data_IF_782933973597
#
_entry.id   IF_782933973597
#
_cell.length_a   1.000
_cell.length_b   1.000
_cell.length_c   1.000
_cell.angle_alpha   90.00
_cell.angle_beta   90.00
_cell.angle_gamma   90.00
#
_symmetry.space_group_name_H-M   'P 1'
#
loop_
_entity.id
_entity.type
_entity.pdbx_description
1 polymer ?
#
# COMPACT_ATOMS: atom_id res chain seq x y z
N UNK A 1 91.38 -13.75 17.91
CA UNK A 1 91.03 -13.02 18.45
C UNK A 1 91.14 -11.41 17.42
N UNK A 2 91.15 -10.33 18.04
CA UNK A 2 89.82 -9.76 17.38
C UNK A 2 89.85 -8.43 16.71
N UNK A 3 88.79 -7.98 15.60
CA UNK A 3 88.34 -6.94 15.96
C UNK A 3 87.63 -6.19 15.07
N UNK A 4 86.14 -5.76 15.19
CA UNK A 4 85.13 -4.59 14.40
C UNK A 4 85.60 -3.31 14.83
N UNK A 5 85.68 -2.18 13.69
CA UNK A 5 84.81 -1.68 14.30
C UNK A 5 83.68 -0.52 13.14
N UNK A 6 82.73 -0.48 13.74
CA UNK A 6 81.71 0.08 12.97
C UNK A 6 81.39 1.83 12.38
N UNK A 7 80.99 1.75 11.05
CA UNK A 7 80.32 3.13 10.54
C UNK A 7 79.52 2.73 9.68
N UNK A 8 78.16 3.15 10.01
CA UNK A 8 77.03 3.79 9.21
C UNK A 8 77.68 4.67 7.87
N UNK A 9 77.07 4.46 6.66
CA UNK A 9 75.93 5.27 5.91
C UNK A 9 74.77 4.69 5.59
N UNK A 10 73.23 4.91 5.97
CA UNK A 10 71.97 5.03 5.53
C UNK A 10 71.93 5.27 4.20
N UNK A 11 71.53 4.94 2.80
CA UNK A 11 70.79 5.71 2.19
C UNK A 11 69.82 4.94 0.95
N UNK A 12 68.87 4.22 1.17
CA UNK A 12 68.65 3.41 0.50
C UNK A 12 66.79 3.62 0.35
N UNK A 13 66.23 4.78 0.80
CA UNK A 13 65.01 4.99 0.80
C UNK A 13 64.29 5.56 0.05
N UNK A 14 64.29 5.09 -1.04
CA UNK A 14 63.08 5.45 -2.16
C UNK A 14 61.55 4.26 -2.21
N UNK A 15 60.87 4.28 -1.59
CA UNK A 15 59.42 4.23 -1.56
C UNK A 15 58.82 4.24 -2.97
N UNK A 16 58.68 3.55 -3.75
CA UNK A 16 58.15 3.75 -4.94
C UNK A 16 56.17 3.60 -4.46
N UNK A 17 56.04 5.27 -3.78
CA UNK A 17 54.61 5.53 -3.54
C UNK A 17 53.64 5.41 -4.94
N UNK A 18 52.95 4.52 -5.04
CA UNK A 18 51.99 4.57 -6.28
C UNK A 18 51.76 6.24 -6.56
N UNK A 19 51.61 6.28 -7.70
CA UNK A 19 50.96 7.63 -7.62
C UNK A 19 49.52 7.28 -7.32
N UNK A 20 49.29 8.51 -6.19
CA UNK A 20 47.84 8.92 -5.75
C UNK A 20 47.11 9.24 -6.88
N UNK A 21 46.59 8.71 -7.76
CA UNK A 21 45.84 9.09 -8.88
C UNK A 21 44.59 10.17 -8.33
N UNK A 22 45.30 11.60 -8.87
CA UNK A 22 44.26 12.99 -8.10
C UNK A 22 43.14 12.86 -8.34
N UNK A 23 42.31 12.54 -7.94
CA UNK A 23 40.93 12.36 -8.26
C UNK A 23 40.14 13.79 -8.05
N UNK A 24 40.48 14.49 -8.91
CA UNK A 24 39.78 15.91 -8.68
C UNK A 24 38.31 15.94 -8.31
N UNK A 25 38.09 16.70 -7.48
CA UNK A 25 36.57 16.98 -6.59
C UNK A 25 35.57 16.95 -7.72
N UNK A 26 36.11 17.96 -8.48
CA UNK A 26 34.92 18.44 -9.85
C UNK A 26 34.48 16.41 -10.40
N UNK A 27 35.45 15.83 -10.94
CA UNK A 27 34.99 14.66 -10.69
C UNK A 27 34.16 13.50 -10.60
N UNK A 28 34.31 13.64 -9.47
CA UNK A 28 33.56 13.20 -7.95
C UNK A 28 32.49 13.68 -7.64
N UNK A 29 32.38 15.28 -7.79
CA UNK A 29 30.75 15.64 -8.03
C UNK A 29 30.00 15.53 -8.97
N UNK A 30 30.59 15.87 -10.44
CA UNK A 30 30.24 15.08 -11.36
C UNK A 30 29.22 13.68 -11.33
N UNK A 31 29.99 12.84 -11.06
CA UNK A 31 29.97 11.71 -11.10
C UNK A 31 28.50 11.25 -9.76
N UNK A 32 28.71 11.73 -8.62
CA UNK A 32 28.12 11.73 -7.78
C UNK A 32 26.28 12.73 -8.08
N UNK A 33 26.48 13.11 -9.15
CA UNK A 33 24.97 14.05 -9.55
C UNK A 33 24.64 13.29 -10.65
N UNK A 34 25.36 12.67 -11.48
CA UNK A 34 24.92 11.36 -12.26
C UNK A 34 24.17 10.30 -12.01
N UNK A 35 24.79 9.73 -10.62
CA UNK A 35 24.38 8.92 -9.54
C UNK A 35 23.25 9.43 -9.20
N UNK A 36 22.86 10.42 -8.74
CA UNK A 36 21.83 11.08 -7.81
C UNK A 36 20.51 11.02 -8.98
N UNK A 37 20.78 11.82 -10.32
CA UNK A 37 20.05 11.58 -11.41
C UNK A 37 19.74 10.05 -11.96
N UNK A 38 20.31 9.59 -11.85
CA UNK A 38 20.00 7.33 -11.82
C UNK A 38 18.95 6.79 -11.23
N UNK A 39 19.30 7.74 -9.77
CA UNK A 39 18.30 6.82 -9.01
C UNK A 39 17.23 8.07 -8.86
N UNK A 40 16.98 8.92 -9.10
CA UNK A 40 15.98 9.82 -9.51
C UNK A 40 15.04 8.81 -10.67
N UNK A 41 15.83 8.90 -11.57
CA UNK A 41 15.23 8.00 -12.70
C UNK A 41 14.44 6.61 -12.34
N UNK A 42 15.59 5.68 -11.37
CA UNK A 42 14.65 4.83 -11.07
C UNK A 42 13.38 4.96 -9.86
N UNK A 43 14.12 5.83 -8.86
CA UNK A 43 12.77 5.98 -8.24
C UNK A 43 11.06 6.59 -8.96
N UNK A 44 11.42 7.22 -9.99
CA UNK A 44 10.76 7.56 -10.72
C UNK A 44 9.93 6.57 -11.12
N UNK A 45 10.21 5.71 -11.76
CA UNK A 45 9.91 4.25 -12.43
C UNK A 45 9.10 3.53 -11.14
N UNK A 46 9.54 3.62 -10.26
CA UNK A 46 9.04 2.84 -9.45
C UNK A 46 8.12 3.22 -8.50
N UNK A 47 7.80 4.49 -8.50
CA UNK A 47 6.17 5.37 -8.08
C UNK A 47 5.63 5.38 -9.31
N UNK A 48 6.06 5.33 -10.37
CA UNK A 48 4.88 5.61 -11.83
C UNK A 48 4.33 3.57 -12.09
N UNK A 49 5.09 2.70 -11.05
CA UNK A 49 4.76 1.29 -11.04
C UNK A 49 4.09 1.28 -9.68
N UNK A 50 4.04 2.07 -9.08
CA UNK A 50 3.52 1.82 -7.80
C UNK A 50 1.85 2.72 -7.99
N UNK A 51 2.21 3.63 -8.56
CA UNK A 51 1.04 4.29 -9.16
C UNK A 51 -0.11 3.47 -9.79
N UNK A 52 0.51 3.24 -10.60
CA UNK A 52 -0.23 2.02 -11.38
C UNK A 52 -0.77 0.95 -10.88
N UNK A 53 0.00 -0.12 -10.38
CA UNK A 53 -0.70 -1.25 -8.96
C UNK A 53 -1.62 -0.70 -8.34
N UNK A 54 -1.50 0.88 -7.70
CA UNK A 54 -2.66 1.12 -6.60
C UNK A 54 -3.73 1.74 -7.66
N UNK A 55 -3.75 1.83 -8.88
CA UNK A 55 -4.95 2.52 -9.88
C UNK A 55 -5.92 1.02 -10.21
N UNK A 56 -5.15 -0.20 -10.45
CA UNK A 56 -5.47 -1.35 -10.84
C UNK A 56 -6.41 -2.09 -9.31
N UNK A 57 -5.66 -1.64 -7.88
CA UNK A 57 -6.19 -2.34 -6.76
C UNK A 57 -7.10 -1.02 -6.66
N UNK A 58 -7.46 -0.13 -7.06
CA UNK A 58 -8.48 0.40 -6.70
C UNK A 58 -9.57 0.34 -7.66
N UNK A 59 -9.29 0.15 -8.75
CA UNK A 59 -10.41 -0.30 -9.79
C UNK A 59 -10.40 -2.08 -9.64
N UNK A 60 -10.32 -2.73 -9.09
CA UNK A 60 -10.72 -4.01 -8.49
C UNK A 60 -11.17 -3.65 -7.25
N UNK A 61 -10.86 -3.15 -6.24
CA UNK A 61 -12.21 -2.69 -4.68
C UNK A 61 -12.95 -2.06 -5.28
N UNK A 62 -13.07 -1.42 -6.29
CA UNK A 62 -14.43 -0.59 -7.00
C UNK A 62 -15.87 -1.82 -7.44
N UNK A 63 -14.72 -2.54 -8.30
CA UNK A 63 -15.41 -3.73 -8.85
C UNK A 63 -16.18 -4.89 -7.88
N UNK A 64 -15.56 -5.29 -6.87
CA UNK A 64 -15.81 -5.59 -5.80
C UNK A 64 -16.64 -5.50 -5.31
N UNK A 65 -16.51 -4.00 -4.38
CA UNK A 65 -17.74 -2.99 -3.99
C UNK A 65 -18.80 -2.89 -4.50
N UNK A 66 -19.03 -2.89 -5.94
CA UNK A 66 -20.50 -2.81 -6.76
C UNK A 66 -21.28 -4.36 -6.72
N UNK A 67 -20.27 -5.14 -6.40
CA UNK A 67 -20.61 -6.65 -6.68
C UNK A 67 -21.18 -6.71 -5.36
N UNK A 68 -20.32 -6.06 -3.89
CA UNK A 68 -20.57 -6.87 -2.71
C UNK A 68 -22.32 -6.03 -2.46
N UNK A 69 -22.43 -4.84 -2.68
CA UNK A 69 -23.62 -3.66 -2.75
C UNK A 69 -24.32 -4.64 -3.41
N UNK A 70 -24.36 -5.42 -4.82
CA UNK A 70 -25.42 -6.11 -5.69
C UNK A 70 -25.83 -7.08 -4.97
N UNK A 71 -25.30 -7.67 -4.03
CA UNK A 71 -25.68 -9.25 -3.30
C UNK A 71 -25.57 -8.71 -2.18
N UNK A 72 -25.62 -7.56 -1.28
CA UNK A 72 -26.00 -7.01 -0.20
C UNK A 72 -27.85 -6.47 -0.41
N UNK A 73 -28.14 -6.07 -1.38
CA UNK A 73 -29.37 -5.34 -1.70
C UNK A 73 -30.43 -6.97 -2.42
N UNK A 74 -29.85 -7.96 -2.86
CA UNK A 74 -30.50 -8.96 -3.39
C UNK A 74 -30.42 -9.92 -1.85
N UNK A 75 -29.75 -9.79 -0.78
CA UNK A 75 -30.21 -10.40 0.06
C UNK A 75 -30.68 -9.79 1.28
N UNK A 76 -31.29 -8.25 1.38
CA UNK A 76 -31.57 -7.76 1.92
C UNK A 76 -33.29 -7.94 1.49
N UNK A 77 -33.48 -7.99 0.17
CA UNK A 77 -34.49 -8.16 -0.57
C UNK A 77 -35.29 -9.17 0.20
N UNK A 78 -34.58 -10.39 -0.35
CA UNK A 78 -35.21 -11.81 0.78
C UNK A 78 -35.34 -11.87 1.86
N UNK A 79 -34.53 -11.34 2.16
CA UNK A 79 -34.51 -10.99 3.80
C UNK A 79 -35.88 -10.45 4.40
N UNK A 80 -36.81 -9.37 3.81
CA UNK A 80 -37.52 -8.62 3.72
C UNK A 80 -38.60 -9.26 3.11
N UNK A 81 -38.70 -10.10 2.67
CA UNK A 81 -39.58 -11.24 2.56
C UNK A 81 -39.82 -12.44 3.09
N UNK A 82 -38.36 -12.93 3.88
CA UNK A 82 -38.29 -14.28 4.65
C UNK A 82 -38.99 -13.76 6.11
N UNK A 83 -38.19 -12.60 6.63
CA UNK A 83 -38.26 -12.70 7.81
C UNK A 83 -39.38 -12.03 8.61
N UNK A 84 -40.35 -11.86 7.82
CA UNK A 84 -42.11 -12.10 7.83
C UNK A 84 -42.65 -13.21 8.83
N UNK A 85 -42.25 -14.15 7.55
CA UNK A 85 -42.80 -15.44 7.56
C UNK A 85 -42.21 -16.38 9.13
N UNK A 86 -40.88 -16.15 8.91
CA UNK A 86 -40.12 -17.09 9.69
C UNK A 86 -40.29 -16.58 11.12
N UNK A 87 -40.86 -15.25 11.55
CA UNK A 87 -40.92 -14.23 12.62
C UNK A 87 -42.83 -15.31 12.99
N UNK A 88 -43.40 -15.62 11.63
CA UNK A 88 -45.29 -15.98 11.86
C UNK A 88 -44.77 -17.35 12.33
N UNK A 89 -43.95 -18.29 12.31
CA UNK A 89 -43.44 -19.75 12.56
C UNK A 89 -43.32 -19.61 14.23
N UNK A 90 -43.83 -20.89 14.89
CA UNK A 90 -44.23 -21.07 16.56
C UNK A 90 -42.66 -22.06 16.90
N UNK A 91 -41.80 -22.22 16.02
CA UNK A 91 -41.45 -23.37 15.65
C UNK A 91 -39.57 -23.22 15.50
N UNK A 92 -39.46 -21.90 15.71
CA UNK A 92 -38.28 -21.15 14.51
C UNK A 92 -37.38 -20.61 16.19
N UNK A 93 -36.07 -21.63 15.70
CA UNK A 93 -34.94 -21.49 16.51
C UNK A 93 -34.44 -20.58 17.10
N UNK A 94 -34.46 -19.36 18.17
CA UNK A 94 -34.11 -17.63 18.13
C UNK A 94 -32.34 -17.80 17.43
N UNK A 95 -31.57 -18.81 17.45
CA UNK A 95 -29.77 -18.52 16.55
C UNK A 95 -30.64 -18.29 15.13
N UNK A 96 -31.03 -18.63 14.72
CA UNK A 96 -31.65 -18.70 12.94
C UNK A 96 -32.33 -17.53 13.03
N UNK A 97 -33.09 -17.13 13.75
CA UNK A 97 -33.89 -15.49 13.36
C UNK A 97 -32.73 -14.03 14.06
N UNK A 98 -31.81 -14.80 15.20
CA UNK A 98 -30.68 -13.54 15.05
C UNK A 98 -30.12 -13.72 13.60
N UNK A 99 -29.11 -14.91 13.62
CA UNK A 99 -28.73 -14.60 12.02
C UNK A 99 -28.83 -13.71 11.08
N UNK A 100 -30.42 -13.89 11.07
CA UNK A 100 -31.10 -13.21 9.74
C UNK A 100 -31.37 -11.99 10.06
N UNK A 101 -31.80 -11.46 11.03
CA UNK A 101 -31.22 -10.07 11.64
C UNK A 101 -29.34 -9.28 11.48
N UNK A 102 -29.32 -10.06 11.83
CA UNK A 102 -27.47 -9.62 11.82
C UNK A 102 -27.25 -10.15 10.45
N UNK A 103 -27.49 -10.94 9.56
CA UNK A 103 -27.36 -10.39 7.85
C UNK A 103 -28.10 -9.77 7.26
N UNK A 104 -29.61 -8.83 7.87
CA UNK A 104 -30.09 -7.81 7.30
C UNK A 104 -29.07 -6.51 7.80
N UNK A 105 -28.87 -6.51 9.28
CA UNK A 105 -28.03 -5.45 9.77
C UNK A 105 -26.51 -5.49 8.63
N UNK A 106 -26.13 -6.35 8.47
CA UNK A 106 -24.79 -6.26 7.67
C UNK A 106 -24.91 -5.55 6.08
N UNK A 107 -26.21 -6.42 5.59
CA UNK A 107 -26.14 -6.34 4.18
C UNK A 107 -26.87 -4.46 4.50
N UNK A 108 -27.71 -4.04 4.68
CA UNK A 108 -28.15 -2.79 5.16
C UNK A 108 -27.05 -1.63 5.55
N UNK A 109 -25.74 -2.37 6.12
CA UNK A 109 -24.86 -1.29 6.36
C UNK A 109 -23.97 -1.22 5.25
N UNK A 110 -24.08 -2.11 4.50
CA UNK A 110 -23.23 -2.51 2.64
C UNK A 110 -23.60 -1.61 2.26
N UNK A 111 -24.90 -1.42 1.97
CA UNK A 111 -25.90 -0.21 1.07
C UNK A 111 -25.93 0.86 1.58
N UNK A 112 -25.95 1.18 2.61
CA UNK A 112 -25.59 2.63 3.51
C UNK A 112 -24.41 3.31 3.08
N UNK A 113 -23.52 2.55 3.27
CA UNK A 113 -21.86 3.13 2.96
C UNK A 113 -21.88 2.86 1.28
N UNK A 114 -22.62 2.48 0.55
CA UNK A 114 -22.17 2.40 -1.22
C UNK A 114 -21.73 3.81 -1.70
N UNK A 115 -22.74 4.83 -1.10
CA UNK A 115 -22.65 6.49 -2.14
C UNK A 115 -21.21 7.01 -1.50
N UNK A 116 -20.78 6.41 0.19
CA UNK A 116 -19.40 6.98 0.62
C UNK A 116 -18.10 6.15 0.00
N UNK A 117 -18.16 5.01 0.06
CA UNK A 117 -17.18 3.70 -0.56
C UNK A 117 -17.27 4.02 -2.33
N UNK A 118 -18.12 4.56 -2.70
CA UNK A 118 -18.06 4.65 -4.35
C UNK A 118 -17.23 6.03 -4.36
N UNK A 119 -17.93 6.82 -3.86
CA UNK A 119 -17.14 8.61 -3.58
C UNK A 119 -15.61 8.41 -3.30
N UNK A 120 -15.05 7.60 -2.26
CA UNK A 120 -13.74 7.47 -1.70
C UNK A 120 -12.84 6.47 -2.93
N UNK A 121 -14.10 5.78 -3.18
CA UNK A 121 -12.71 4.85 -4.82
C UNK A 121 -12.77 5.89 -5.74
N UNK A 122 -13.55 6.56 -6.22
CA UNK A 122 -13.58 7.54 -7.38
C UNK A 122 -12.10 8.81 -7.03
N UNK A 123 -12.56 9.27 -5.65
CA UNK A 123 -11.13 10.40 -5.14
C UNK A 123 -10.08 10.18 -5.03
N UNK A 124 -10.05 8.55 -4.72
CA UNK A 124 -8.49 7.61 -4.79
C UNK A 124 -7.86 7.25 -6.14
N UNK A 125 -8.81 7.26 -7.18
CA UNK A 125 -8.15 6.60 -8.09
C UNK A 125 -8.06 8.17 -9.14
N UNK A 126 -8.96 9.56 -8.76
CA UNK A 126 -8.40 10.36 -9.29
C UNK A 126 -7.33 11.31 -8.91
N UNK A 127 -6.72 11.01 -7.00
CA UNK A 127 -5.49 11.13 -6.80
C UNK A 127 -4.48 10.13 -7.29
N UNK A 128 -4.91 9.60 -7.63
CA UNK A 128 -3.66 8.40 -8.10
C UNK A 128 -3.38 9.15 -9.32
N UNK A 129 -4.44 9.54 -10.41
CA UNK A 129 -4.02 9.44 -11.81
C UNK A 129 -3.77 11.00 -12.32
N UNK A 130 -4.20 11.94 -11.00
CA UNK A 130 -3.17 13.57 -11.25
C UNK A 130 -2.09 13.48 -10.03
N UNK A 131 -1.52 12.34 -9.48
CA UNK A 131 -0.74 12.63 -8.26
C UNK A 131 -0.70 13.72 -7.65
N UNK A 132 -2.04 14.01 -7.38
CA UNK A 132 -2.20 14.46 -6.20
C UNK A 132 -2.40 13.89 -4.40
N UNK A 133 -1.30 14.16 -4.14
CA UNK A 133 -0.77 13.65 -2.59
C UNK A 133 -1.80 13.73 -1.57
N UNK A 134 -2.30 15.20 -2.17
CA UNK A 134 -3.45 16.03 -0.79
C UNK A 134 -5.08 15.30 -1.25
N UNK A 135 -4.91 15.17 -2.24
CA UNK A 135 -6.59 13.99 -2.54
C UNK A 135 -6.19 12.75 -1.48
N UNK A 136 -4.92 12.03 -1.98
CA UNK A 136 -4.12 10.66 -1.06
C UNK A 136 -4.42 10.99 0.36
N UNK A 137 -3.76 12.12 0.67
CA UNK A 137 -3.82 12.22 2.27
C UNK A 137 -4.88 12.44 2.98
N UNK A 138 -6.12 13.28 1.94
CA UNK A 138 -7.39 13.50 2.70
C UNK A 138 -8.30 12.24 2.83
N UNK A 139 -8.20 11.14 1.84
CA UNK A 139 -8.98 9.70 1.89
C UNK A 139 -8.27 8.48 2.22
N UNK A 140 -7.12 8.73 2.50
CA UNK A 140 -6.01 7.36 2.83
C UNK A 140 -6.78 7.25 4.37
N UNK A 141 -7.62 7.70 5.09
CA UNK A 141 -8.14 7.73 6.90
C UNK A 141 -9.90 6.62 6.06
N UNK A 142 -10.23 7.28 5.01
CA UNK A 142 -11.27 6.78 4.76
C UNK A 142 -11.10 5.64 4.59
N UNK A 143 -10.01 4.85 3.18
CA UNK A 143 -9.53 3.86 3.26
C UNK A 143 -9.51 3.01 4.02
N UNK A 144 -8.33 3.23 5.00
CA UNK A 144 -8.53 2.54 6.32
C UNK A 144 -9.75 2.46 6.74
N UNK A 145 -10.84 3.01 7.10
CA UNK A 145 -12.16 2.28 7.45
C UNK A 145 -12.87 1.52 6.44
N UNK A 146 -12.67 2.18 5.12
CA UNK A 146 -13.29 0.76 4.28
C UNK A 146 -12.26 -0.69 4.64
N UNK A 147 -11.30 -0.39 4.57
CA UNK A 147 -10.40 -1.83 4.68
C UNK A 147 -11.05 -2.62 5.75
N UNK A 148 -11.09 -1.93 7.10
CA UNK A 148 -11.22 -1.86 8.16
C UNK A 148 -12.68 -2.91 8.71
N UNK A 149 -13.21 -2.27 7.46
CA UNK A 149 -15.13 -2.77 7.65
C UNK A 149 -14.59 -4.23 6.65
N UNK A 150 -14.06 -4.13 5.62
CA UNK A 150 -14.02 -5.36 4.65
C UNK A 150 -13.82 -6.53 5.85
N UNK A 151 -12.49 -6.50 6.11
CA UNK A 151 -11.73 -7.06 7.34
C UNK A 151 -12.60 -7.59 8.52
N UNK A 152 -13.60 -6.77 9.01
CA UNK A 152 -14.40 -7.29 9.89
C UNK A 152 -15.79 -7.79 9.16
N UNK A 153 -15.62 -8.27 7.87
CA UNK A 153 -16.77 -9.30 7.31
C UNK A 153 -16.44 -10.36 6.73
N UNK A 154 -14.78 -10.54 6.63
CA UNK A 154 -14.18 -11.42 6.51
C UNK A 154 -13.97 -12.24 7.29
N UNK A 155 -14.48 -13.84 7.62
CA UNK A 155 -14.30 -14.47 9.27
C UNK A 155 -12.74 -14.81 9.46
N UNK A 156 -12.49 -14.47 10.23
CA UNK A 156 -11.39 -14.92 10.66
C UNK A 156 -11.58 -16.40 10.73
N UNK A 157 -10.91 -17.27 10.49
CA UNK A 157 -10.43 -18.77 9.48
C UNK A 157 -9.80 -19.32 10.95
#
# INVERSE_FOLDING_TARGET
>A
MPTMPVRNTAKAGISTGKPTSYVKFSDKLTQSIDDIQKIIESHKQMIDSIQEVALELTSSIGTLHTLTVKYARTANQILDVLLPIIKSVPLIPKNVTQMLTNLEALTQKIIDNEASTSKTITDVRGGLQTGDVNKLKAHAGQLQNVTRTITSIIPKG
#
